data_IF_430116668356
#
_entry.id   IF_430116668356
#
_cell.length_a   1.000
_cell.length_b   1.000
_cell.length_c   1.000
_cell.angle_alpha   90.00
_cell.angle_beta   90.00
_cell.angle_gamma   90.00
#
_symmetry.space_group_name_H-M   'P 1'
#
loop_
_entity.id
_entity.type
_entity.pdbx_description
1 polymer ?
#
# COMPACT_ATOMS: atom_id res chain seq x y z
N UNK A 1 3.63 -27.28 30.00
CA UNK A 1 3.48 -27.16 28.20
C UNK A 1 2.27 -28.31 27.59
N UNK A 2 1.43 -28.14 26.91
CA UNK A 2 0.65 -29.14 26.75
C UNK A 2 1.21 -29.25 25.07
N UNK A 3 1.40 -30.10 24.94
CA UNK A 3 2.10 -30.53 23.59
C UNK A 3 0.89 -31.26 22.68
N UNK A 4 0.94 -30.37 21.88
CA UNK A 4 -0.37 -30.92 20.79
C UNK A 4 -0.07 -31.51 19.48
N UNK A 5 -0.34 -32.88 20.01
CA UNK A 5 0.02 -34.22 18.79
C UNK A 5 -1.42 -33.56 17.99
N UNK A 6 -1.73 -32.78 17.07
CA UNK A 6 -2.56 -32.80 16.00
C UNK A 6 -2.06 -32.57 14.48
N UNK A 7 -2.48 -32.98 13.49
CA UNK A 7 -2.06 -32.29 12.28
C UNK A 7 -2.72 -31.02 12.40
N UNK A 8 -2.17 -30.35 11.18
CA UNK A 8 -2.57 -28.88 10.61
C UNK A 8 -3.95 -28.44 11.14
N UNK A 9 -4.44 -27.73 11.78
CA UNK A 9 -6.23 -27.02 12.10
C UNK A 9 -6.55 -25.85 11.33
N UNK A 10 -5.33 -24.92 11.53
CA UNK A 10 -6.03 -23.73 11.35
C UNK A 10 -4.66 -23.11 10.98
N UNK A 11 -4.78 -22.07 9.87
CA UNK A 11 -3.79 -21.39 9.39
C UNK A 11 -4.39 -19.99 9.11
N UNK A 12 -3.52 -18.58 9.17
CA UNK A 12 -3.80 -17.81 8.88
C UNK A 12 -3.52 -16.23 9.54
N UNK A 13 -3.18 -15.29 8.23
CA UNK A 13 -2.04 -14.42 7.98
C UNK A 13 -2.65 -13.45 8.49
N UNK A 14 -2.11 -12.36 9.42
CA UNK A 14 -2.57 -10.76 9.50
C UNK A 14 -1.50 -9.75 9.48
N UNK A 15 -1.85 -8.91 7.92
CA UNK A 15 -3.01 -8.95 7.51
C UNK A 15 -3.31 -9.90 6.26
N UNK A 16 -4.33 -10.30 6.04
CA UNK A 16 -4.36 -11.57 5.08
C UNK A 16 -4.55 -10.62 3.52
N UNK A 17 -4.45 -9.31 3.43
CA UNK A 17 -4.74 -9.21 2.01
C UNK A 17 -3.71 -7.97 2.02
N UNK A 18 -2.62 -7.71 1.06
CA UNK A 18 -1.82 -6.52 0.67
C UNK A 18 -2.34 -5.80 -0.65
N UNK A 19 -1.63 -4.67 -0.46
CA UNK A 19 -0.94 -3.99 -2.19
C UNK A 19 -0.01 -4.05 -2.35
N UNK A 20 0.10 -4.16 -3.46
CA UNK A 20 2.00 -4.55 -3.70
C UNK A 20 2.02 -3.80 -4.88
N UNK A 21 3.10 -2.70 -4.96
CA UNK A 21 2.97 -1.98 -6.43
C UNK A 21 4.44 -3.19 -7.67
N UNK A 22 3.68 -2.23 -8.97
CA UNK A 22 4.40 -3.43 -9.52
C UNK A 22 5.38 -3.63 -9.39
N UNK A 23 6.59 -4.62 -10.09
CA UNK A 23 7.78 -5.32 -9.90
C UNK A 23 8.20 -4.60 -8.90
N UNK A 24 7.43 -4.80 -7.76
CA UNK A 24 8.16 -4.33 -6.36
C UNK A 24 8.43 -5.78 -5.59
N UNK A 25 9.00 -6.29 -4.92
CA UNK A 25 9.25 -7.17 -3.40
C UNK A 25 8.05 -6.84 -2.52
N UNK A 26 7.21 -7.78 -2.51
CA UNK A 26 7.04 -7.71 -1.40
C UNK A 26 6.97 -9.09 -0.28
N UNK A 27 6.48 -8.86 1.26
CA UNK A 27 6.76 -10.39 2.25
C UNK A 27 6.08 -10.24 3.14
N UNK A 28 5.27 -11.16 3.55
CA UNK A 28 4.19 -11.34 4.43
C UNK A 28 4.71 -11.62 5.75
N UNK A 29 3.56 -11.09 6.80
CA UNK A 29 4.43 -11.65 7.88
C UNK A 29 4.34 -13.15 8.42
N UNK A 30 4.89 -14.06 9.14
CA UNK A 30 4.57 -15.04 9.66
C UNK A 30 3.27 -15.67 9.68
N UNK A 31 2.39 -16.50 9.30
CA UNK A 31 1.20 -16.77 9.77
C UNK A 31 1.14 -17.22 11.03
N UNK A 32 -0.27 -17.37 11.86
CA UNK A 32 -0.18 -17.68 12.82
C UNK A 32 -1.08 -18.99 12.51
N UNK A 33 -0.71 -20.18 13.47
CA UNK A 33 -1.15 -21.30 12.78
C UNK A 33 -1.00 -22.13 14.26
N UNK A 34 -2.27 -23.53 14.25
CA UNK A 34 -2.64 -23.97 15.30
C UNK A 34 -2.76 -25.39 14.64
N UNK A 35 -1.93 -26.14 15.58
CA UNK A 35 -1.63 -27.43 15.55
C UNK A 35 0.23 -27.81 15.81
N UNK A 36 0.69 -29.32 15.83
CA UNK A 36 1.65 -29.35 16.05
C UNK A 36 2.70 -28.63 15.50
N UNK A 37 3.99 -28.11 16.11
CA UNK A 37 4.83 -27.53 15.41
C UNK A 37 5.93 -28.64 14.86
N UNK A 38 5.81 -30.00 15.29
CA UNK A 38 6.59 -31.11 15.16
C UNK A 38 6.90 -31.46 13.22
N UNK A 39 8.21 -30.56 12.91
CA UNK A 39 8.39 -31.46 11.86
C UNK A 39 7.28 -30.58 10.98
N UNK A 40 6.86 -28.92 11.01
CA UNK A 40 5.62 -28.46 10.41
C UNK A 40 6.50 -27.65 9.28
N UNK A 41 5.93 -27.54 7.86
CA UNK A 41 6.52 -27.42 6.22
C UNK A 41 5.37 -26.89 6.46
N UNK A 42 5.54 -25.85 5.04
CA UNK A 42 4.45 -25.24 4.30
C UNK A 42 5.31 -25.09 2.97
N UNK A 43 3.99 -25.17 1.96
CA UNK A 43 4.72 -25.05 1.08
C UNK A 43 2.99 -23.95 0.07
N UNK A 44 3.50 -23.40 -1.29
CA UNK A 44 2.65 -23.14 -1.66
C UNK A 44 1.71 -24.71 -2.65
N UNK A 45 0.58 -24.47 -2.30
CA UNK A 45 -0.51 -25.39 -3.16
C UNK A 45 -0.63 -24.76 -4.65
N UNK A 46 -1.52 -24.05 -4.30
CA UNK A 46 -1.42 -23.02 -5.85
C UNK A 46 -1.60 -21.31 -6.16
N UNK A 47 -1.13 -21.05 -6.49
CA UNK A 47 -1.86 -19.39 -7.42
C UNK A 47 -2.67 -19.18 -7.99
N UNK A 48 -4.03 -18.09 -7.72
CA UNK A 48 -4.82 -17.97 -9.06
C UNK A 48 -4.76 -16.13 -8.80
N UNK A 49 -4.36 -15.53 -9.96
CA UNK A 49 -3.97 -16.45 -11.60
C UNK A 49 -2.34 -17.39 -11.15
N UNK A 50 -2.49 -18.08 -11.66
CA UNK A 50 -1.04 -18.97 -11.65
C UNK A 50 0.54 -18.64 -11.98
N UNK A 51 1.34 -18.37 -11.04
CA UNK A 51 2.59 -17.58 -11.38
C UNK A 51 3.59 -18.04 -10.47
N UNK A 52 4.87 -17.90 -10.74
CA UNK A 52 6.08 -18.43 -10.14
C UNK A 52 6.93 -17.49 -9.59
N UNK A 53 6.21 -16.35 -9.63
CA UNK A 53 6.74 -15.12 -8.46
C UNK A 53 6.41 -14.87 -7.28
N UNK A 54 5.52 -16.18 -6.58
CA UNK A 54 5.67 -16.09 -5.39
C UNK A 54 5.50 -17.21 -4.95
N UNK A 55 6.73 -17.10 -3.83
CA UNK A 55 7.16 -17.84 -3.14
C UNK A 55 6.76 -17.99 -1.22
N UNK A 56 7.04 -19.35 -1.23
CA UNK A 56 7.09 -19.35 0.48
C UNK A 56 8.13 -20.00 1.09
N UNK A 57 8.51 -19.16 2.19
CA UNK A 57 9.50 -19.99 3.10
C UNK A 57 9.07 -21.05 3.83
N UNK A 58 9.89 -22.33 3.65
CA UNK A 58 9.12 -23.52 3.84
C UNK A 58 9.13 -24.22 5.97
N UNK A 59 10.05 -23.25 6.48
CA UNK A 59 9.96 -23.17 7.95
C UNK A 59 9.39 -22.22 8.68
N UNK A 60 8.86 -21.09 8.01
CA UNK A 60 8.61 -19.85 8.36
C UNK A 60 6.95 -19.46 7.94
N UNK A 61 6.73 -20.21 6.82
CA UNK A 61 5.34 -19.88 6.04
C UNK A 61 5.53 -18.55 5.62
N UNK A 62 6.30 -17.77 5.69
CA UNK A 62 6.27 -16.72 4.80
C UNK A 62 6.26 -16.29 3.61
N UNK A 63 5.29 -15.78 3.31
CA UNK A 63 4.94 -15.42 1.17
C UNK A 63 5.93 -14.13 0.95
N UNK A 64 6.90 -14.88 -0.46
CA UNK A 64 7.61 -13.63 -0.94
C UNK A 64 6.81 -13.49 -2.34
N UNK A 65 6.52 -12.10 -2.72
CA UNK A 65 6.39 -11.76 -4.16
C UNK A 65 7.82 -11.43 -4.39
N UNK A 66 7.95 -11.95 -5.50
CA UNK A 66 9.56 -11.69 -6.17
C UNK A 66 9.65 -10.20 -6.83
N UNK A 67 10.66 -9.15 -6.72
CA UNK A 67 11.12 -8.46 -7.56
C UNK A 67 10.86 -8.56 -9.07
N UNK A 68 10.36 -8.14 -10.23
CA UNK A 68 10.46 -7.77 -11.45
C UNK A 68 9.74 -9.10 -11.72
N UNK A 69 7.88 -9.12 -10.86
CA UNK A 69 7.25 -9.82 -10.46
C UNK A 69 6.75 -9.84 -12.24
N UNK A 70 6.34 -8.66 -13.14
CA UNK A 70 5.72 -8.61 -14.33
C UNK A 70 4.26 -8.96 -14.11
N UNK A 71 3.96 -8.83 -13.05
CA UNK A 71 2.26 -9.01 -13.01
C UNK A 71 1.76 -7.74 -13.35
N UNK A 72 0.65 -7.72 -13.71
CA UNK A 72 -0.42 -6.64 -14.52
C UNK A 72 -0.77 -5.63 -13.42
N UNK A 73 -0.74 -4.87 -13.74
CA UNK A 73 -1.74 -3.46 -12.80
C UNK A 73 -3.19 -3.75 -12.58
N UNK A 74 -4.11 -4.17 -11.28
CA UNK A 74 -5.00 -4.60 -11.13
C UNK A 74 -5.13 -6.30 -11.13
N UNK A 75 -3.99 -6.98 -11.07
CA UNK A 75 -3.95 -8.62 -10.62
C UNK A 75 -4.34 -8.23 -9.21
N UNK A 76 -5.18 -9.63 -8.73
CA UNK A 76 -5.36 -10.20 -7.85
C UNK A 76 -5.18 -11.19 -7.51
N UNK A 77 -3.97 -11.98 -6.66
CA UNK A 77 -3.43 -13.12 -6.60
C UNK A 77 -4.15 -13.68 -5.85
N UNK A 78 -4.48 -14.74 -5.72
CA UNK A 78 -5.16 -15.74 -4.19
C UNK A 78 -3.78 -17.02 -4.37
N UNK A 79 -3.58 -16.74 -2.74
CA UNK A 79 -2.38 -17.72 -2.18
C UNK A 79 -3.13 -18.99 -1.57
N UNK A 80 -3.35 -19.89 -2.10
CA UNK A 80 -3.39 -21.47 -1.45
C UNK A 80 -2.11 -22.00 -0.73
N UNK A 81 -2.34 -22.54 0.30
CA UNK A 81 -0.76 -23.07 1.12
C UNK A 81 -1.25 -24.50 1.41
N UNK A 82 -0.54 -25.33 1.43
CA UNK A 82 -0.45 -26.56 1.94
C UNK A 82 0.65 -26.46 3.06
N UNK A 83 0.06 -26.67 4.30
CA UNK A 83 1.07 -27.32 5.57
C UNK A 83 0.78 -28.87 6.18
N UNK A 84 1.99 -29.11 6.29
CA UNK A 84 2.16 -30.26 6.98
C UNK A 84 3.18 -30.58 8.00
N UNK A 85 2.80 -31.65 9.07
CA UNK A 85 3.65 -31.97 9.98
C UNK A 85 4.09 -33.93 9.96
N UNK A 86 4.51 -34.04 10.97
CA UNK A 86 4.39 -35.39 11.46
C UNK A 86 2.86 -36.34 11.82
N UNK A 87 2.00 -35.32 11.91
CA UNK A 87 0.76 -35.84 12.28
C UNK A 87 -0.51 -36.33 10.84
N UNK A 88 0.15 -35.24 10.00
CA UNK A 88 -0.44 -35.38 8.16
C UNK A 88 -0.33 -33.95 7.81
N UNK A 89 -1.17 -33.61 6.80
CA UNK A 89 -1.17 -32.56 6.34
C UNK A 89 -2.63 -31.74 5.64
N UNK A 90 -2.75 -30.37 5.70
CA UNK A 90 -3.86 -29.90 5.71
C UNK A 90 -3.98 -28.69 4.08
N UNK A 91 -4.61 -28.82 3.81
CA UNK A 91 -4.77 -27.52 2.48
C UNK A 91 -5.33 -26.10 3.43
N UNK A 92 -4.70 -25.06 2.67
CA UNK A 92 -5.42 -23.89 3.00
C UNK A 92 -5.52 -22.92 1.93
N UNK A 93 -7.03 -22.85 1.36
CA UNK A 93 -7.46 -21.97 0.24
C UNK A 93 -7.17 -20.80 0.43
N UNK A 94 -6.88 -20.17 -0.75
CA UNK A 94 -7.05 -18.47 -0.43
C UNK A 94 -6.91 -17.90 0.58
N UNK A 95 -5.42 -18.33 1.50
CA UNK A 95 -5.32 -17.90 2.58
C UNK A 95 -4.74 -16.08 2.50
N UNK A 96 -3.94 -15.90 1.92
CA UNK A 96 -3.50 -14.67 1.28
C UNK A 96 -3.47 -14.18 -0.45
N UNK A 97 -4.27 -12.67 0.22
CA UNK A 97 -4.19 -11.88 -1.59
C UNK A 97 -3.59 -11.11 -1.43
N UNK A 98 -2.75 -11.12 -3.02
CA UNK A 98 -1.65 -10.09 -3.21
C UNK A 98 -2.52 -9.48 -4.25
N UNK A 99 -2.69 -7.84 -4.41
CA UNK A 99 -3.47 -6.86 -5.43
C UNK A 99 -2.12 -6.23 -5.85
N UNK A 100 -2.27 -6.21 -7.19
CA UNK A 100 -1.21 -5.62 -7.72
C UNK A 100 -1.51 -3.67 -8.17
N UNK A 101 -1.10 -2.96 -8.01
CA UNK A 101 -1.25 -1.81 -8.00
C UNK A 101 0.15 -0.65 -8.56
N UNK A 102 -0.60 0.18 -9.15
CA UNK A 102 0.58 1.39 -10.37
C UNK A 102 1.47 1.75 -8.75
N UNK A 103 2.87 1.89 -8.91
CA UNK A 103 3.26 2.87 -8.39
C UNK A 103 3.19 4.29 -8.16
N UNK A 104 2.87 5.16 -7.13
CA UNK A 104 2.76 6.11 -6.97
C UNK A 104 3.77 6.40 -6.40
N UNK A 105 5.09 7.33 -7.08
CA UNK A 105 5.91 7.76 -7.00
C UNK A 105 5.74 8.94 -5.72
N UNK A 106 6.51 9.09 -4.64
CA UNK A 106 6.15 9.95 -3.78
C UNK A 106 6.40 11.46 -4.67
N UNK A 107 6.14 12.47 -4.00
CA UNK A 107 6.32 14.16 -4.03
C UNK A 107 7.72 14.32 -4.20
N UNK A 108 8.44 14.24 -5.61
CA UNK A 108 9.91 14.70 -5.41
C UNK A 108 10.46 16.32 -5.31
N UNK A 109 9.03 17.10 -5.88
CA UNK A 109 9.14 18.69 -6.51
C UNK A 109 8.37 19.15 -6.43
N UNK A 110 7.72 20.23 -5.65
CA UNK A 110 6.90 20.80 -5.68
C UNK A 110 7.39 22.49 -5.27
N UNK A 111 6.53 23.22 -6.37
CA UNK A 111 6.40 24.61 -6.02
C UNK A 111 5.66 25.35 -6.81
N UNK A 112 5.48 27.28 -6.31
CA UNK A 112 4.98 27.83 -7.03
C UNK A 112 5.79 28.76 -7.84
N UNK A 113 5.64 29.66 -8.83
CA UNK A 113 6.21 30.71 -9.34
C UNK A 113 6.81 31.74 -7.80
N UNK A 114 8.33 32.33 -8.41
CA UNK A 114 8.35 33.22 -7.62
C UNK A 114 7.17 34.30 -7.17
N UNK A 115 6.93 35.28 -5.88
CA UNK A 115 6.21 36.38 -5.81
C UNK A 115 5.71 37.07 -6.45
N UNK A 116 4.46 37.03 -6.75
CA UNK A 116 3.11 38.26 -7.42
C UNK A 116 2.86 39.12 -6.26
N UNK A 117 3.16 40.14 -6.71
CA UNK A 117 2.58 41.28 -6.32
C UNK A 117 1.14 41.42 -6.30
N UNK A 118 0.45 41.06 -5.38
CA UNK A 118 -0.97 41.07 -5.25
C UNK A 118 -1.29 42.79 -5.13
N UNK A 119 -2.40 42.90 -6.03
CA UNK A 119 -3.19 44.38 -5.11
C UNK A 119 -4.20 44.08 -4.24
N UNK A 120 -4.40 44.65 -3.17
CA UNK A 120 -5.46 44.45 -1.78
C UNK A 120 -6.68 44.59 -2.61
N UNK A 121 -8.07 43.87 -2.08
CA UNK A 121 -9.07 43.70 -2.36
C UNK A 121 -9.22 43.37 -3.77
N UNK A 122 -8.22 42.73 -4.58
CA UNK A 122 -8.54 42.43 -6.29
C UNK A 122 -8.53 40.62 -5.85
N UNK A 123 -9.74 40.63 -6.79
CA UNK A 123 -9.34 38.77 -6.66
C UNK A 123 -8.00 37.93 -7.83
N UNK A 124 -7.66 37.23 -7.42
CA UNK A 124 -6.61 36.79 -7.87
C UNK A 124 -6.38 34.74 -7.98
N UNK A 125 -5.78 34.51 -8.92
CA UNK A 125 -5.15 32.69 -8.74
C UNK A 125 -3.61 32.59 -9.14
N UNK A 126 -3.06 31.88 -8.51
CA UNK A 126 -1.58 31.38 -8.45
C UNK A 126 -1.55 30.01 -8.56
N UNK A 127 -1.91 29.26 -9.49
CA UNK A 127 -1.91 27.98 -10.05
C UNK A 127 -0.06 27.19 -9.72
N UNK A 128 -0.42 26.03 -9.15
CA UNK A 128 1.24 25.09 -8.66
C UNK A 128 1.80 25.67 -9.82
N UNK A 129 3.12 25.60 -10.02
CA UNK A 129 3.99 26.17 -11.27
C UNK A 129 4.10 24.60 -11.64
N UNK A 130 4.71 23.49 -10.53
CA UNK A 130 5.55 22.32 -10.64
C UNK A 130 5.04 21.46 -9.73
N UNK A 131 4.93 20.36 -9.99
CA UNK A 131 4.60 18.89 -8.82
C UNK A 131 5.48 17.98 -9.88
N UNK A 132 6.08 16.97 -9.56
CA UNK A 132 6.67 15.61 -9.46
C UNK A 132 6.49 14.77 -8.53
N UNK A 133 5.19 14.07 -9.04
CA UNK A 133 5.09 12.42 -7.83
C UNK A 133 3.61 11.99 -8.10
N UNK A 134 2.94 10.92 -7.31
CA UNK A 134 2.18 10.71 -7.51
C UNK A 134 0.83 11.92 -6.73
N UNK A 135 -0.51 11.20 -6.78
CA UNK A 135 -1.87 11.91 -6.43
C UNK A 135 -1.80 12.74 -5.02
N UNK A 136 -1.83 13.88 -5.24
CA UNK A 136 -1.75 14.56 -3.89
C UNK A 136 -2.99 15.44 -3.67
N UNK A 137 -2.92 15.85 -2.28
CA UNK A 137 -4.10 16.57 -1.51
C UNK A 137 -3.36 18.02 -1.26
N UNK A 138 -3.57 18.93 -1.73
CA UNK A 138 -3.10 20.25 -1.01
C UNK A 138 -3.84 21.06 0.26
N UNK A 139 -3.29 21.64 0.81
CA UNK A 139 -3.88 21.93 2.36
C UNK A 139 -2.94 23.30 2.90
N UNK A 140 -3.35 24.44 3.33
CA UNK A 140 -2.46 24.90 4.27
C UNK A 140 -2.04 24.29 5.75
N UNK A 141 -0.69 24.46 5.80
CA UNK A 141 -0.32 23.96 7.27
C UNK A 141 -0.43 24.94 8.44
N UNK A 142 -0.15 26.45 8.23
CA UNK A 142 -0.34 27.51 9.06
C UNK A 142 -0.49 28.57 8.08
N UNK A 143 -2.03 28.71 8.12
CA UNK A 143 -2.55 30.58 7.61
C UNK A 143 -2.48 31.38 9.17
N UNK A 144 -1.96 32.26 8.74
CA UNK A 144 -1.87 33.62 9.89
C UNK A 144 -3.50 33.96 9.83
N UNK A 145 -3.77 34.62 10.53
CA UNK A 145 -5.34 34.83 10.62
C UNK A 145 -5.52 36.26 9.85
N UNK A 146 -4.49 37.22 9.20
CA UNK A 146 -4.50 37.86 8.29
C UNK A 146 -4.67 37.43 6.99
N UNK A 147 -4.64 36.18 6.72
CA UNK A 147 -4.38 35.52 5.15
C UNK A 147 -5.54 34.98 5.26
N UNK A 148 -6.60 34.51 6.06
CA UNK A 148 -7.99 34.24 6.24
C UNK A 148 -8.62 33.94 5.11
N UNK A 149 -8.53 35.09 3.98
CA UNK A 149 -9.37 34.86 2.98
C UNK A 149 -8.35 34.64 1.59
N UNK A 150 -7.76 34.09 1.72
CA UNK A 150 -6.76 32.79 1.45
C UNK A 150 -7.74 31.34 0.44
N UNK A 151 -7.36 31.27 -0.06
CA UNK A 151 -8.36 29.58 -0.46
C UNK A 151 -7.19 28.80 -1.13
N UNK A 152 -7.46 27.49 -0.92
CA UNK A 152 -6.23 26.39 -1.73
C UNK A 152 -7.62 25.43 -2.30
N UNK A 153 -7.33 25.01 -3.24
CA UNK A 153 -8.22 24.31 -4.14
C UNK A 153 -7.43 22.98 -3.81
N UNK A 154 -8.12 22.05 -2.92
CA UNK A 154 -7.31 20.44 -2.41
C UNK A 154 -6.82 20.09 -3.66
N UNK A 155 -7.55 19.62 -5.12
CA UNK A 155 -6.87 19.07 -6.07
C UNK A 155 -5.98 19.36 -7.02
N UNK A 156 -6.15 21.21 -6.95
CA UNK A 156 -4.97 21.73 -7.85
C UNK A 156 -4.14 22.08 -7.48
N UNK A 157 -3.71 22.71 -6.24
CA UNK A 157 -3.15 23.27 -5.29
C UNK A 157 -3.37 25.14 -5.63
N UNK A 158 -4.19 25.33 -6.57
CA UNK A 158 -4.43 26.42 -6.59
C UNK A 158 -4.72 27.36 -5.62
N UNK A 159 -3.61 28.41 -5.36
CA UNK A 159 -4.19 29.68 -4.41
C UNK A 159 -4.71 30.74 -5.15
N UNK A 160 -5.98 31.12 -4.34
CA UNK A 160 -6.76 32.06 -4.69
C UNK A 160 -7.33 33.11 -3.77
N UNK A 161 -7.47 34.30 -4.00
CA UNK A 161 -8.59 35.24 -3.26
C UNK A 161 -9.52 35.79 -3.85
N UNK A 162 -10.98 36.24 -3.14
CA UNK A 162 -11.99 36.82 -3.92
C UNK A 162 -11.60 38.32 -3.80
N UNK A 163 -12.34 38.80 -5.09
CA UNK A 163 -12.35 40.37 -4.81
C UNK A 163 -13.14 40.71 -3.51
N UNK A 164 -12.78 42.07 -2.96
CA UNK A 164 -13.12 42.35 -1.65
C UNK A 164 -12.28 41.76 -0.56
N UNK A 165 -11.46 40.62 -0.84
CA UNK A 165 -10.48 40.24 0.42
C UNK A 165 -9.76 40.88 1.35
N UNK A 166 -9.03 41.14 2.43
CA UNK A 166 -8.72 41.46 3.26
C UNK A 166 -7.52 41.83 3.99
N UNK A 167 -6.73 41.30 2.49
CA UNK A 167 -5.30 40.26 2.76
C UNK A 167 -4.36 41.67 2.70
N UNK A 168 -3.82 42.16 3.67
CA UNK A 168 -3.23 43.35 3.90
C UNK A 168 -1.96 43.67 2.63
#
# INVERSE_FOLDING_TARGET
EIDITSQPLSLTYTPNSIKAEENTQNVSTAPTFIGSTDGLVYSIKSTTPQTSMISIEPTTGIITLATDNKLEIGTTCNVSITASNQYGSKDFDNVYTINIVEYIAPISEFNYNDTENIIQATAFEHPVNKIIGGEVTYSFVNLGAQLSDLNIDPTTGTISAKKGNNIP
#
